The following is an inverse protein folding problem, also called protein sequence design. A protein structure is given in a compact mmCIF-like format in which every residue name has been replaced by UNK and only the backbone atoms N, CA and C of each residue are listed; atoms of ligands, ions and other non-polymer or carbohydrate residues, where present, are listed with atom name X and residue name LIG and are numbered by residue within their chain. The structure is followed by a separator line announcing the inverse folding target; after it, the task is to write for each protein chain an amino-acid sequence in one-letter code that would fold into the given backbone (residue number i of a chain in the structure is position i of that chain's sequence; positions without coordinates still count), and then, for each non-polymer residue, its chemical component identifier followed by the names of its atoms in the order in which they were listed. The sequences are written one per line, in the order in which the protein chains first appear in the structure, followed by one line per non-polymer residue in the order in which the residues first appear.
data_IF_825530400666
#
_entry.id   IF_825530400666
#
_cell.length_a   1.000
_cell.length_b   1.000
_cell.length_c   1.000
_cell.angle_alpha   90.00
_cell.angle_beta   90.00
_cell.angle_gamma   90.00
#
_symmetry.space_group_name_H-M   'P 1'
#
loop_
_entity.id
_entity.type
_entity.pdbx_description
1 polymer ?
#
# COMPACT_ATOMS: atom_id res chain seq x y z
N UNK A 1 23.60 13.14 -16.74
CA UNK A 1 22.21 13.31 -16.20
C UNK A 1 22.19 11.85 -15.78
N UNK A 2 22.38 11.63 -14.94
CA UNK A 2 22.02 10.11 -13.73
C UNK A 2 20.58 10.23 -13.16
N UNK A 3 19.64 9.50 -14.43
CA UNK A 3 18.56 8.63 -13.62
C UNK A 3 18.46 8.47 -12.50
N UNK A 4 18.01 8.86 -11.36
CA UNK A 4 17.91 8.43 -10.26
C UNK A 4 17.12 6.69 -10.33
N UNK A 5 17.79 5.72 -10.01
CA UNK A 5 17.33 4.99 -10.43
C UNK A 5 16.39 4.21 -8.87
N UNK A 6 15.52 3.71 -9.03
CA UNK A 6 14.62 3.81 -7.28
C UNK A 6 15.10 2.46 -6.98
N UNK A 7 15.88 2.59 -5.79
CA UNK A 7 17.12 1.68 -4.92
C UNK A 7 15.92 0.92 -4.07
N UNK A 8 15.10 -0.05 -4.90
CA UNK A 8 14.42 -0.66 -3.83
C UNK A 8 15.35 -1.82 -3.06
N UNK A 9 15.13 -1.22 -1.79
CA UNK A 9 15.96 -2.44 -1.36
C UNK A 9 15.54 -3.98 -0.97
N UNK A 10 15.65 -5.01 -2.07
CA UNK A 10 15.57 -6.05 -2.36
C UNK A 10 16.82 -6.98 -1.49
N UNK A 11 16.33 -6.47 -0.06
CA UNK A 11 17.08 -7.34 0.78
C UNK A 11 16.52 -8.21 1.06
N UNK A 12 16.78 -9.99 1.15
CA UNK A 12 16.15 -11.21 1.39
C UNK A 12 15.01 -11.67 0.73
N UNK A 13 14.79 -12.33 -0.28
CA UNK A 13 14.30 -13.59 -0.65
C UNK A 13 13.10 -13.46 -0.49
N UNK A 14 11.92 -12.23 -1.22
CA UNK A 14 11.37 -11.74 -0.40
C UNK A 14 10.13 -12.41 -1.29
N UNK A 15 9.16 -13.63 -0.42
CA UNK A 15 7.89 -14.41 -0.92
C UNK A 15 6.82 -12.80 -1.15
N UNK A 16 6.71 -13.58 -2.42
CA UNK A 16 5.86 -12.27 -3.25
C UNK A 16 4.49 -11.96 -2.57
N UNK A 17 4.40 -10.85 -2.04
CA UNK A 17 2.72 -10.93 -1.21
C UNK A 17 1.68 -10.89 -2.14
N UNK A 18 2.19 -10.26 -3.04
CA UNK A 18 0.65 -10.46 -4.51
C UNK A 18 1.31 -11.53 -5.43
N UNK A 19 0.01 -12.60 -4.98
CA UNK A 19 -0.19 -13.46 -6.72
C UNK A 19 -0.32 -13.15 -7.81
N UNK A 20 -1.15 -11.94 -7.91
CA UNK A 20 -1.59 -11.88 -9.30
C UNK A 20 -1.87 -10.00 -9.54
N UNK A 21 -0.89 -9.22 -10.02
CA UNK A 21 -1.33 -7.73 -9.72
C UNK A 21 -1.91 -7.42 -11.47
N UNK A 22 -3.30 -6.85 -11.29
CA UNK A 22 -3.60 -6.60 -12.79
C UNK A 22 -3.82 -5.26 -12.75
N UNK A 23 -3.92 -4.54 -12.10
CA UNK A 23 -3.59 -2.97 -12.34
C UNK A 23 -2.82 -2.46 -10.91
N UNK A 24 -2.25 -1.54 -11.12
CA UNK A 24 -1.33 -0.60 -10.70
C UNK A 24 -1.66 0.74 -10.69
N UNK A 25 -1.65 1.67 -10.19
CA UNK A 25 -1.41 3.19 -10.34
C UNK A 25 -0.06 3.47 -10.16
N UNK A 26 0.64 3.63 -11.13
CA UNK A 26 1.98 3.88 -11.41
C UNK A 26 1.98 5.09 -11.86
N UNK A 27 2.29 5.80 -10.87
CA UNK A 27 2.05 7.38 -11.41
C UNK A 27 2.64 9.02 -10.58
N UNK A 28 3.89 8.18 -10.01
CA UNK A 28 4.39 9.32 -9.43
C UNK A 28 3.90 9.85 -8.01
N UNK A 29 3.10 8.88 -6.98
CA UNK A 29 2.69 9.31 -6.30
C UNK A 29 3.42 9.55 -5.43
N UNK A 30 3.87 10.86 -4.70
CA UNK A 30 4.43 11.27 -3.28
C UNK A 30 3.95 10.65 -1.85
N UNK A 31 5.07 10.18 -1.14
CA UNK A 31 4.56 9.85 0.20
C UNK A 31 3.86 10.55 0.63
N UNK A 32 2.75 10.95 1.61
CA UNK A 32 2.71 11.78 2.30
C UNK A 32 2.74 11.39 3.98
N UNK A 33 3.50 12.35 4.22
CA UNK A 33 4.30 11.61 5.49
C UNK A 33 3.71 12.49 6.74
N UNK A 34 2.95 12.99 6.79
CA UNK A 34 2.38 13.66 7.72
C UNK A 34 1.35 12.57 8.80
N UNK A 35 2.18 13.07 9.67
CA UNK A 35 1.75 11.66 11.29
C UNK A 35 2.85 10.52 10.77
N UNK A 36 3.44 10.59 10.24
CA UNK A 36 4.58 9.52 10.35
C UNK A 36 5.86 9.93 10.69
N UNK A 37 6.74 8.57 11.46
CA UNK A 37 8.05 8.95 11.76
C UNK A 37 8.99 8.81 10.48
N UNK A 38 9.45 9.69 9.68
CA UNK A 38 10.63 8.93 9.15
C UNK A 38 11.66 8.12 8.59
N UNK A 39 11.91 7.41 8.18
CA UNK A 39 13.00 6.34 8.69
C UNK A 39 12.00 4.57 8.78
N UNK A 40 10.80 5.25 8.88
CA UNK A 40 10.63 3.54 9.39
C UNK A 40 9.95 3.26 7.78
N UNK A 41 10.20 1.54 7.96
CA UNK A 41 9.86 1.13 6.50
C UNK A 41 7.95 0.43 6.48
N UNK A 42 7.45 1.52 5.87
CA UNK A 42 5.86 0.79 5.44
C UNK A 42 5.88 -0.17 4.71
N UNK A 43 5.33 -1.41 4.86
CA UNK A 43 5.26 -2.79 4.30
C UNK A 43 4.41 -2.81 3.15
N UNK A 44 4.97 -3.72 2.33
CA UNK A 44 3.54 -4.11 0.93
C UNK A 44 2.57 -4.41 1.53
N UNK A 45 1.38 -4.77 1.00
CA UNK A 45 0.20 -4.80 1.15
C UNK A 45 -0.38 -3.81 2.67
N UNK A 46 0.46 -2.84 3.02
CA UNK A 46 -0.37 -1.66 3.63
C UNK A 46 -1.51 -1.53 2.92
N UNK A 47 -2.93 -0.98 3.50
CA UNK A 47 -3.99 -0.27 2.22
C UNK A 47 -3.57 1.17 2.73
N UNK A 48 -3.62 1.18 1.32
CA UNK A 48 -3.11 3.08 1.18
C UNK A 48 -4.22 4.10 0.54
N UNK A 49 -4.50 5.22 0.40
CA UNK A 49 -5.28 6.03 0.02
C UNK A 49 -4.09 6.99 -1.00
N UNK A 50 -5.41 7.60 -1.91
CA UNK A 50 -4.37 8.70 -3.12
C UNK A 50 -5.39 9.93 -3.62
N UNK A 51 -4.65 11.02 -3.65
CA UNK A 51 -5.32 12.16 -3.80
C UNK A 51 -4.86 11.89 -5.49
N UNK A 52 -5.38 12.50 -6.31
CA UNK A 52 -5.32 12.48 -7.95
C UNK A 52 -4.69 14.11 -8.25
N UNK A 53 -5.15 14.57 -7.34
CA UNK A 53 -5.42 15.79 -7.93
C UNK A 53 -3.93 16.79 -7.33
N UNK A 54 -3.34 16.31 -5.97
CA UNK A 54 -2.09 16.57 -5.07
C UNK A 54 -1.16 15.57 -5.78
N UNK A 55 -1.93 14.71 -6.32
CA UNK A 55 -0.56 13.32 -6.90
C UNK A 55 0.30 12.58 -5.07
N UNK A 56 -0.37 12.60 -3.88
CA UNK A 56 -0.41 12.26 -2.83
C UNK A 56 -1.14 10.97 -2.68
N UNK A 57 0.12 9.99 -1.85
CA UNK A 57 -0.75 8.81 -1.13
C UNK A 57 -0.39 8.82 0.44
N UNK A 58 -1.31 8.60 0.63
CA UNK A 58 -1.24 8.22 2.25
C UNK A 58 -1.54 6.88 2.54
N UNK A 59 -1.47 6.65 4.24
CA UNK A 59 -1.83 5.07 4.65
C UNK A 59 -3.18 5.78 4.81
N UNK A 60 -3.75 3.98 4.76
CA UNK A 60 -5.29 4.37 4.50
C UNK A 60 -5.88 4.67 5.98
N UNK A 61 -7.09 5.54 6.63
CA UNK A 61 -7.40 5.32 7.90
C UNK A 61 -8.46 4.77 8.07
N UNK A 62 -9.11 4.34 9.04
CA UNK A 62 -11.18 4.20 9.46
C UNK A 62 -11.37 4.97 10.29
N UNK A 63 -12.01 6.07 9.66
CA UNK A 63 -13.28 7.24 9.95
C UNK A 63 -14.21 6.27 10.75
N UNK A 64 -14.64 7.03 11.85
CA UNK A 64 -15.76 6.48 12.70
C UNK A 64 -15.36 5.34 13.79
N UNK A 65 -16.47 5.38 14.56
CA UNK A 65 -16.25 4.12 15.98
C UNK A 65 -17.02 2.87 15.62
N UNK A 66 -16.09 1.80 15.96
CA UNK A 66 -16.67 0.29 15.55
C UNK A 66 -18.53 0.37 16.33
N UNK A 67 -19.56 -0.10 15.09
CA UNK A 67 -18.78 -0.84 14.14
C UNK A 67 -19.21 -0.08 13.27
N UNK A 68 -19.60 0.93 12.93
CA UNK A 68 -19.39 1.52 11.72
C UNK A 68 -18.78 2.25 10.94
N UNK A 69 -17.64 1.80 11.34
CA UNK A 69 -16.74 2.28 10.90
C UNK A 69 -16.41 2.43 8.51
N UNK A 70 -15.86 3.43 8.52
CA UNK A 70 -15.44 3.48 7.22
C UNK A 70 -14.32 3.83 6.72
N UNK A 71 -13.55 3.07 5.71
CA UNK A 71 -12.05 3.08 5.44
C UNK A 71 -12.14 3.82 4.04
N UNK A 72 -11.26 4.46 3.94
CA UNK A 72 -11.00 5.56 2.54
C UNK A 72 -9.46 4.57 1.79
N UNK A 73 -9.52 3.31 2.44
CA UNK A 73 -8.42 2.62 0.91
C UNK A 73 -8.88 2.26 -0.07
N UNK A 74 -8.38 2.97 -0.97
CA UNK A 74 -8.32 2.72 -2.58
C UNK A 74 -7.33 1.49 -3.02
N UNK A 75 -6.28 1.03 -2.43
CA UNK A 75 -5.75 -0.06 -2.85
C UNK A 75 -4.64 -0.39 -2.08
N UNK A 76 -3.51 -0.96 -2.38
CA UNK A 76 -2.63 -1.94 -1.54
C UNK A 76 -1.44 -1.17 -1.80
N UNK A 77 0.01 -1.13 -1.01
CA UNK A 77 1.10 -0.63 -1.42
C UNK A 77 1.77 -2.17 -2.05
N UNK A 78 2.59 -2.02 -3.10
CA UNK A 78 2.66 -2.89 -4.02
C UNK A 78 4.57 -3.00 -3.31
N UNK A 79 5.12 -2.35 -2.86
CA UNK A 79 6.65 -2.73 -2.24
C UNK A 79 6.76 -2.23 -0.85
N UNK A 80 7.50 -2.56 -0.29
CA UNK A 80 8.02 -1.69 1.06
C UNK A 80 8.38 -0.66 0.79
N UNK A 81 8.24 0.61 1.55
CA UNK A 81 8.64 1.77 0.92
C UNK A 81 9.33 2.63 2.67
N UNK A 82 10.37 2.91 2.15
CA UNK A 82 11.27 3.83 3.59
C UNK A 82 10.21 5.41 3.42
N UNK A 83 9.77 5.67 4.74
CA UNK A 83 9.23 6.76 5.23
C UNK A 83 10.08 7.87 4.78
N UNK A 84 10.41 8.96 3.84
CA UNK A 84 11.17 9.72 3.00
C UNK A 84 10.73 11.00 2.60
N UNK A 85 10.93 11.99 2.69
CA UNK A 85 10.13 12.88 1.80
C UNK A 85 9.70 12.92 0.36
N UNK A 86 8.67 13.20 -0.05
CA UNK A 86 8.33 12.45 -1.65
C UNK A 86 9.15 11.12 -2.17
N UNK A 87 8.96 10.05 -1.54
CA UNK A 87 9.00 9.00 -1.28
C UNK A 87 8.05 8.32 -2.92
N UNK A 88 8.73 7.64 -3.76
CA UNK A 88 8.17 6.78 -4.96
C UNK A 88 7.09 6.32 -4.33
N UNK A 89 5.49 6.20 -4.24
CA UNK A 89 4.77 4.85 -4.12
C UNK A 89 4.04 4.17 -5.29
N UNK A 90 3.87 2.95 -5.05
CA UNK A 90 2.84 2.40 -6.58
C UNK A 90 2.07 1.47 -5.57
N UNK A 91 0.96 1.83 -5.26
CA UNK A 91 -0.45 1.66 -5.59
C UNK A 91 -1.22 0.78 -6.31
N UNK A 92 -1.31 -0.76 -5.70
CA UNK A 92 -1.85 -1.96 -6.21
C UNK A 92 -3.58 -1.51 -6.35
N UNK A 93 -4.76 -0.83 -7.63
CA UNK A 93 -5.79 -1.09 -7.07
C UNK A 93 -6.86 -2.63 -7.19
N UNK A 94 -6.21 -3.49 -8.07
CA UNK A 94 -6.75 -4.62 -8.71
C UNK A 94 -5.83 -5.62 -8.41
N UNK A 95 -5.95 -7.01 -8.23
CA UNK A 95 -5.19 -7.80 -7.77
C UNK A 95 -5.56 -9.07 -7.33
N UNK A 96 -4.25 -10.22 -7.25
CA UNK A 96 -4.74 -11.32 -5.88
C UNK A 96 -3.38 -10.92 -4.98
N UNK A 97 -3.80 -10.94 -3.79
CA UNK A 97 -2.87 -11.36 -2.53
C UNK A 97 -3.20 -12.04 -1.94
N UNK A 98 -2.09 -12.83 -1.18
CA UNK A 98 -1.77 -13.54 -0.08
C UNK A 98 -1.57 -13.24 1.27
N UNK A 99 -3.20 -12.98 1.75
CA UNK A 99 -3.45 -12.41 3.17
C UNK A 99 -2.81 -12.76 4.12
N UNK A 100 -2.25 -14.00 4.12
CA UNK A 100 -1.36 -14.68 5.14
C UNK A 100 -0.20 -13.89 4.76
N UNK A 101 0.43 -13.31 4.27
CA UNK A 101 1.52 -12.62 3.81
C UNK A 101 2.04 -11.13 4.16
N UNK A 102 0.39 -10.63 4.32
CA UNK A 102 0.45 -9.38 4.20
C UNK A 102 0.58 -8.84 6.20
N UNK A 103 1.68 -8.34 6.41
CA UNK A 103 1.89 -8.09 7.68
C UNK A 103 2.18 -6.14 8.17
N UNK A 104 1.08 -5.97 8.45
CA UNK A 104 0.34 -5.97 9.52
C UNK A 104 -1.05 -6.67 8.80
N UNK A 105 -1.67 -7.60 9.41
CA UNK A 105 -3.05 -7.82 8.84
C UNK A 105 -4.25 -6.94 8.56
N UNK A 106 -4.65 -7.26 7.65
CA UNK A 106 -5.71 -6.22 7.20
C UNK A 106 -6.96 -6.06 7.09
N UNK A 107 -7.66 -5.07 8.28
CA UNK A 107 -8.79 -5.01 9.56
C UNK A 107 -9.72 -5.36 8.16
N UNK A 108 -10.93 -5.96 8.69
CA UNK A 108 -12.00 -6.34 7.55
C UNK A 108 -12.48 -5.22 6.89
N UNK A 109 -12.79 -4.16 7.85
CA UNK A 109 -13.06 -2.66 6.77
C UNK A 109 -12.43 -2.32 5.83
N UNK A 110 -10.89 -2.60 6.13
CA UNK A 110 -10.30 -1.99 4.92
C UNK A 110 -10.46 -3.05 3.48
N UNK A 111 -10.62 -4.16 4.11
CA UNK A 111 -10.50 -5.65 3.18
C UNK A 111 -12.05 -5.26 2.13
N UNK A 112 -13.32 -4.78 3.15
CA UNK A 112 -14.50 -4.24 2.63
C UNK A 112 -14.43 -3.25 1.43
N UNK A 113 -13.68 -2.32 2.03
CA UNK A 113 -13.08 -1.11 0.68
C UNK A 113 -12.51 -1.69 -0.31
N UNK A 114 -11.94 -2.29 -0.64
CA UNK A 114 -11.20 -3.00 -1.79
C UNK A 114 -11.82 -4.56 -2.54
N UNK A 115 -13.11 -4.04 -3.28
CA UNK A 115 -13.92 -5.12 -3.45
C UNK A 115 -13.47 -5.73 -4.71
N UNK A 116 -12.19 -4.97 -4.99
CA UNK A 116 -11.73 -6.07 -6.45
C UNK A 116 -10.13 -6.27 -6.24
N UNK A 117 -10.06 -6.11 -4.97
CA UNK A 117 -8.80 -7.23 -4.34
C UNK A 117 -8.24 -8.29 -3.72
N UNK A 118 -8.52 -9.36 -4.41
CA UNK A 118 -8.94 -10.39 -4.12
C UNK A 118 -7.72 -10.97 -3.00
N UNK A 119 -8.53 -11.63 -1.57
CA UNK A 119 -7.56 -11.73 -0.40
C UNK A 119 -7.55 -13.84 -0.75
N UNK A 120 -6.09 -14.41 -1.35
CA UNK A 120 -6.21 -15.50 -1.29
C UNK A 120 -5.94 -15.84 0.39
N UNK A 121 -6.23 -17.15 0.74
CA UNK A 121 -6.22 -17.60 2.31
C UNK A 121 -4.99 -18.67 1.95
N UNK A 122 -4.66 -19.06 0.97
CA UNK A 122 -3.77 -19.97 0.37
C UNK A 122 -2.39 -19.89 0.68
N UNK A 123 -1.54 -20.69 0.76
CA UNK A 123 -0.04 -20.15 1.64
C UNK A 123 1.30 -20.09 -0.02
#
# INVERSE_FOLDING_TARGET
MGYLDITTNQGSRTIPIFQKILETARGGFSLDITGLTAGQTIPAGTPMTFDEDTRKAKKATLTGTAPDQTSDAKGLLKNDVIIEENAPVDVVLRGTVYARRVTPTINTVHRKALPIIIFSESR
#
